data_IF_397457483817
#
_entry.id   IF_397457483817
#
_cell.length_a   1.000
_cell.length_b   1.000
_cell.length_c   1.000
_cell.angle_alpha   90.00
_cell.angle_beta   90.00
_cell.angle_gamma   90.00
#
_symmetry.space_group_name_H-M   'P 1'
#
loop_
_entity.id
_entity.type
_entity.pdbx_description
1 polymer ?
#
# COMPACT_ATOMS: atom_id res chain seq x y z
N UNK A 1 9.51 8.23 -16.39
CA UNK A 1 9.60 9.11 -15.09
C UNK A 1 8.43 8.67 -13.74
N UNK A 2 8.34 8.90 -12.53
CA UNK A 2 7.80 8.30 -11.98
C UNK A 2 6.45 8.95 -11.78
N UNK A 3 4.94 8.73 -11.54
CA UNK A 3 3.49 9.64 -12.42
C UNK A 3 3.14 10.33 -10.27
N UNK A 4 4.01 10.19 -9.50
CA UNK A 4 3.79 10.79 -8.46
C UNK A 4 3.53 12.27 -8.96
N UNK A 5 2.72 13.36 -8.05
CA UNK A 5 2.87 14.07 -7.97
C UNK A 5 4.30 14.84 -7.02
N UNK A 6 4.51 16.32 -7.25
CA UNK A 6 5.63 16.94 -6.48
C UNK A 6 5.61 16.75 -5.07
N UNK A 7 4.37 17.00 -4.52
CA UNK A 7 4.16 17.15 -3.20
C UNK A 7 3.77 15.78 -2.39
N UNK A 8 3.76 14.88 -3.15
CA UNK A 8 3.90 13.78 -2.85
C UNK A 8 4.95 12.33 -3.30
N UNK A 9 5.07 11.23 -2.52
CA UNK A 9 5.99 10.36 -3.09
C UNK A 9 5.55 9.07 -3.00
N UNK A 10 6.05 7.98 -3.79
CA UNK A 10 5.84 6.46 -3.23
C UNK A 10 5.99 5.68 -2.26
N UNK A 11 5.06 5.69 -1.12
CA UNK A 11 5.81 5.29 0.22
C UNK A 11 4.76 4.54 0.91
N UNK A 12 5.34 3.45 1.98
CA UNK A 12 4.93 2.47 2.39
C UNK A 12 4.76 2.88 4.36
N UNK A 13 4.06 2.47 5.08
CA UNK A 13 4.28 2.30 6.56
C UNK A 13 5.09 1.04 7.02
N UNK A 14 5.78 1.23 7.91
CA UNK A 14 5.78 0.34 9.07
C UNK A 14 5.49 0.98 10.36
N UNK A 15 4.58 -0.45 11.25
CA UNK A 15 4.63 0.10 12.36
C UNK A 15 5.72 -0.49 13.27
N UNK A 16 6.46 -0.03 13.83
CA UNK A 16 7.20 -0.09 14.56
C UNK A 16 7.28 0.45 16.42
N UNK A 17 8.10 -0.14 16.98
CA UNK A 17 7.96 0.24 18.67
C UNK A 17 8.78 1.46 18.73
N UNK A 18 7.63 2.20 19.65
CA UNK A 18 8.37 3.19 20.39
C UNK A 18 9.48 2.60 21.45
N UNK A 19 10.68 3.49 21.56
CA UNK A 19 11.39 2.83 22.58
C UNK A 19 11.08 3.32 24.18
N UNK A 20 11.05 2.21 25.46
CA UNK A 20 10.78 3.03 26.54
C UNK A 20 11.51 4.46 26.85
N UNK A 21 12.45 5.03 26.31
CA UNK A 21 13.07 6.62 26.98
C UNK A 21 12.05 7.56 25.88
N UNK A 22 11.88 7.18 24.41
CA UNK A 22 10.92 7.92 23.52
C UNK A 22 9.77 8.51 24.39
N UNK A 23 8.75 7.20 24.56
CA UNK A 23 7.77 7.56 25.75
C UNK A 23 8.14 8.30 26.87
N UNK A 24 9.03 7.89 27.36
CA UNK A 24 9.07 8.91 28.55
C UNK A 24 9.41 10.30 28.43
N UNK A 25 9.76 11.00 27.49
CA UNK A 25 10.31 12.07 27.04
C UNK A 25 9.48 12.79 26.08
N UNK A 26 8.38 11.94 24.92
CA UNK A 26 7.39 12.87 24.73
C UNK A 26 5.63 12.94 24.59
N UNK A 27 5.79 12.10 25.78
CA UNK A 27 4.08 12.30 26.41
C UNK A 27 2.97 11.54 25.56
N UNK A 28 3.81 10.66 24.56
CA UNK A 28 3.12 9.74 23.13
C UNK A 28 2.38 8.66 24.25
N UNK A 29 0.97 8.57 23.89
CA UNK A 29 0.09 7.78 24.45
C UNK A 29 -0.04 6.62 23.96
N UNK A 30 0.65 6.00 22.34
CA UNK A 30 0.65 5.29 22.00
C UNK A 30 2.03 4.38 22.04
N UNK A 31 1.97 3.27 22.20
CA UNK A 31 3.19 2.47 22.44
C UNK A 31 4.68 2.06 20.80
N UNK A 32 3.81 2.50 19.52
CA UNK A 32 3.69 2.28 18.18
C UNK A 32 3.68 3.60 17.91
N UNK A 33 4.18 3.67 16.55
CA UNK A 33 4.32 4.27 15.26
C UNK A 33 4.75 3.95 13.99
N UNK A 34 3.99 4.86 12.99
CA UNK A 34 3.73 3.86 11.70
C UNK A 34 5.40 4.95 11.31
N UNK A 35 5.91 4.73 10.53
CA UNK A 35 7.07 5.05 9.89
C UNK A 35 6.96 4.91 8.46
N UNK A 36 6.96 5.93 7.59
CA UNK A 36 7.04 6.04 6.34
C UNK A 36 8.47 5.97 5.39
N UNK A 37 8.62 4.60 4.68
CA UNK A 37 9.56 4.35 4.00
C UNK A 37 9.02 4.32 2.30
N UNK A 38 10.63 4.71 1.51
CA UNK A 38 10.36 3.79 0.17
C UNK A 38 11.38 3.45 0.34
N UNK A 39 11.36 2.50 -0.79
CA UNK A 39 12.53 1.69 -0.99
C UNK A 39 12.59 1.02 -2.49
N UNK A 40 13.97 0.54 -2.85
CA UNK A 40 13.96 0.13 -4.55
C UNK A 40 14.84 -1.16 -4.71
N UNK A 41 13.83 -2.24 -4.87
CA UNK A 41 14.68 -3.45 -5.08
C UNK A 41 15.16 -3.79 -6.37
N UNK A 42 16.04 -4.45 -6.81
CA UNK A 42 16.41 -5.07 -8.15
C UNK A 42 17.01 -6.13 -7.98
N UNK A 43 16.99 -6.40 -9.61
CA UNK A 43 17.61 -8.11 -9.79
C UNK A 43 17.62 -8.19 -10.79
N UNK A 44 18.85 -9.22 -11.31
CA UNK A 44 18.98 -9.88 -12.76
C UNK A 44 18.05 -10.59 -13.47
N UNK A 45 17.32 -11.42 -12.33
CA UNK A 45 16.29 -12.27 -12.48
C UNK A 45 14.86 -11.57 -13.19
N UNK A 46 14.01 -12.07 -14.05
CA UNK A 46 12.95 -12.18 -14.09
C UNK A 46 12.13 -12.00 -13.16
N UNK A 47 11.61 -11.01 -12.45
CA UNK A 47 10.78 -10.88 -11.50
C UNK A 47 9.19 -11.61 -11.93
N UNK A 48 8.32 -11.58 -10.81
CA UNK A 48 6.93 -11.71 -11.58
C UNK A 48 6.12 -10.56 -12.05
N UNK A 49 5.45 -10.14 -12.97
CA UNK A 49 4.72 -8.92 -13.64
C UNK A 49 3.49 -8.74 -12.44
N UNK A 50 3.62 -7.70 -12.27
CA UNK A 50 2.43 -7.22 -11.36
C UNK A 50 1.92 -5.74 -12.39
N UNK A 51 0.35 -5.61 -12.07
CA UNK A 51 -0.45 -4.64 -12.60
C UNK A 51 -0.12 -3.39 -12.28
N UNK A 52 0.20 -3.42 -10.80
CA UNK A 52 0.48 -2.04 -10.25
C UNK A 52 1.26 -2.29 -8.66
N UNK A 53 1.45 -1.38 -7.54
CA UNK A 53 1.46 -1.64 -6.79
C UNK A 53 0.31 -0.64 -5.82
N UNK A 54 -0.39 -0.87 -4.87
CA UNK A 54 -1.48 -0.11 -3.80
C UNK A 54 -0.71 1.18 -3.44
N UNK A 55 -0.98 2.49 -3.47
CA UNK A 55 -0.60 3.28 -3.07
C UNK A 55 -1.26 3.88 -1.84
N UNK A 56 -2.17 3.68 -1.44
CA UNK A 56 -2.98 3.67 0.17
C UNK A 56 -3.54 2.40 0.45
N UNK A 57 -4.15 2.32 1.58
CA UNK A 57 -4.83 1.08 2.66
C UNK A 57 -6.41 0.94 1.59
N UNK A 58 -6.29 -0.08 0.96
CA UNK A 58 -7.64 -0.37 0.32
C UNK A 58 -8.75 0.08 1.34
N UNK A 59 -10.05 0.52 1.05
CA UNK A 59 -11.06 0.95 1.20
C UNK A 59 -11.98 0.33 1.07
N UNK A 60 -12.26 -0.79 2.30
CA UNK A 60 -13.28 -1.44 2.03
C UNK A 60 -14.97 -1.20 2.39
N UNK A 61 -15.76 -0.87 1.36
CA UNK A 61 -17.37 -0.39 1.28
C UNK A 61 -18.22 -1.28 1.11
N UNK A 62 -18.97 -0.99 1.33
CA UNK A 62 -20.31 -1.93 1.17
C UNK A 62 -20.51 -2.91 0.10
N UNK A 63 -20.20 -4.05 -0.85
CA UNK A 63 -20.67 -4.74 -1.80
C UNK A 63 -18.91 -4.64 -2.65
N UNK A 64 -18.33 -3.62 -2.34
CA UNK A 64 -17.14 -3.11 -3.15
C UNK A 64 -16.06 -2.84 -2.00
N UNK A 65 -14.55 -3.14 -2.78
CA UNK A 65 -13.49 -2.23 -2.06
C UNK A 65 -12.56 -1.80 -3.42
N UNK A 66 -12.39 -0.44 -2.56
CA UNK A 66 -11.34 0.78 -3.58
C UNK A 66 -10.18 0.71 -3.47
N UNK A 67 -9.44 0.66 -4.47
CA UNK A 67 -7.75 1.44 -4.13
C UNK A 67 -7.24 2.10 -5.16
N UNK A 68 -6.43 2.59 -5.21
CA UNK A 68 -5.66 3.42 -6.23
C UNK A 68 -4.32 2.84 -6.23
N UNK A 69 -3.53 2.48 -7.68
CA UNK A 69 -2.31 1.38 -7.89
C UNK A 69 -1.66 2.89 -8.55
N UNK A 70 -0.15 2.37 -8.73
CA UNK A 70 0.81 3.11 -9.32
C UNK A 70 1.41 1.68 -10.55
N UNK A 71 0.86 2.19 -11.47
CA UNK A 71 1.64 1.49 -12.52
C UNK A 71 2.37 1.71 -13.91
N UNK A 72 3.03 1.26 -14.63
CA UNK A 72 4.04 1.67 -16.30
C UNK A 72 2.70 2.86 -16.70
N UNK A 73 1.49 2.59 -16.66
CA UNK A 73 0.20 3.79 -17.68
C UNK A 73 0.03 4.94 -16.45
N UNK A 74 0.65 5.15 -15.25
CA UNK A 74 0.40 5.87 -14.09
C UNK A 74 -0.27 5.52 -12.88
N UNK A 75 -0.76 6.70 -12.14
CA UNK A 75 -1.43 6.40 -11.06
C UNK A 75 -3.54 6.21 -11.60
N UNK A 76 -3.76 4.91 -11.25
CA UNK A 76 -4.98 5.01 -11.43
C UNK A 76 -6.35 3.85 -10.62
N UNK A 77 -7.39 4.31 -10.59
CA UNK A 77 -7.97 3.87 -9.20
C UNK A 77 -8.72 2.16 -9.66
N UNK A 78 -9.05 1.70 -8.88
CA UNK A 78 -9.76 0.39 -8.95
C UNK A 78 -10.71 0.15 -7.59
N UNK A 79 -12.11 -0.42 -8.50
CA UNK A 79 -12.96 -1.25 -7.93
C UNK A 79 -13.32 -1.96 -8.44
N UNK A 80 -13.03 -2.99 -7.02
CA UNK A 80 -13.35 -4.62 -6.94
C UNK A 80 -14.97 -4.71 -6.50
N UNK A 81 -15.71 -5.46 -7.15
CA UNK A 81 -17.05 -5.79 -6.49
C UNK A 81 -17.59 -7.18 -5.98
N UNK A 82 -18.08 -7.57 -4.63
CA UNK A 82 -18.53 -8.75 -4.91
C UNK A 82 -19.29 -9.18 -5.86
N UNK A 83 -19.74 -9.11 -7.54
CA UNK A 83 -19.61 -10.47 -8.22
C UNK A 83 -18.60 -11.15 -8.16
N UNK A 84 -17.42 -10.50 -8.40
CA UNK A 84 -16.02 -11.27 -8.67
C UNK A 84 -15.66 -11.44 -7.53
N UNK A 85 -16.64 -12.98 -6.86
CA UNK A 85 -16.13 -13.56 -5.56
C UNK A 85 -14.04 -13.59 -5.27
N UNK A 86 -13.34 -14.35 -6.12
CA UNK A 86 -12.12 -14.40 -6.18
C UNK A 86 -11.84 -13.26 -5.76
N UNK A 87 -11.57 -12.73 -6.72
CA UNK A 87 -11.11 -10.99 -7.11
C UNK A 87 -11.15 -10.02 -6.07
N UNK A 88 -12.44 -9.94 -4.99
CA UNK A 88 -12.46 -9.41 -3.78
C UNK A 88 -11.70 -10.39 -2.55
N UNK A 89 -11.97 -11.68 -2.71
CA UNK A 89 -11.39 -11.65 -1.66
C UNK A 89 -9.73 -11.82 -1.57
N UNK A 90 -9.14 -11.74 -2.85
CA UNK A 90 -7.91 -11.20 -2.99
C UNK A 90 -7.56 -9.64 -2.53
N UNK A 91 -8.53 -8.84 -3.18
CA UNK A 91 -8.64 -7.33 -2.59
C UNK A 91 -8.79 -7.06 -1.67
N UNK A 92 -9.50 -7.74 -0.81
CA UNK A 92 -9.60 -7.91 0.38
C UNK A 92 -8.19 -8.13 1.62
N UNK A 93 -7.71 -8.77 0.93
CA UNK A 93 -6.21 -9.20 1.79
C UNK A 93 -5.23 -8.04 1.65
N UNK A 94 -5.38 -7.10 0.65
CA UNK A 94 -4.08 -6.30 0.31
C UNK A 94 -3.87 -5.27 1.13
N UNK A 95 -3.38 -5.06 1.23
CA UNK A 95 -2.57 -3.80 1.76
C UNK A 95 -1.88 -2.43 1.16
N UNK A 96 -1.62 -1.24 2.11
CA UNK A 96 -1.01 -0.21 1.56
C UNK A 96 0.39 -0.88 0.86
N UNK A 97 1.39 -0.74 0.01
CA UNK A 97 2.12 -1.54 -1.07
C UNK A 97 1.96 -3.15 -1.56
N UNK A 98 1.19 -3.63 -1.06
CA UNK A 98 0.61 -4.62 -1.73
C UNK A 98 0.82 -4.75 -3.80
N UNK A 99 1.30 -5.75 -3.83
CA UNK A 99 1.67 -6.17 -5.28
C UNK A 99 -0.17 -6.30 -5.52
N UNK A 100 -0.78 -5.62 -6.63
CA UNK A 100 -2.00 -6.03 -7.19
C UNK A 100 -1.85 -6.50 -8.82
N UNK A 101 -2.79 -7.75 -8.83
CA UNK A 101 -3.00 -8.45 -10.31
C UNK A 101 -4.55 -8.94 -10.12
N UNK A 102 -4.93 -8.41 -11.41
CA UNK A 102 -6.34 -9.07 -11.64
C UNK A 102 -6.96 -10.00 -12.16
N UNK A 103 -5.90 -11.11 -12.41
CA UNK A 103 -5.47 -12.54 -12.74
C UNK A 103 -4.85 -13.32 -12.03
#
# INVERSE_FOLDING_TARGET
PCPMADDNWCHFAQRISRSRLHRQVKAGELSFEDEKFSFVAVSREKGKVIEGRILRHPQVRKGHIIFEICSSDGISSRVITRKDKELYRYARSLNWGSPFRSS
#
